data_IF_268929241917
#
_entry.id   IF_268929241917
#
_cell.length_a   1.000
_cell.length_b   1.000
_cell.length_c   1.000
_cell.angle_alpha   90.00
_cell.angle_beta   90.00
_cell.angle_gamma   90.00
#
_symmetry.space_group_name_H-M   'P 1'
#
loop_
_entity.id
_entity.type
_entity.pdbx_description
1 polymer ?
#
# COMPACT_ATOMS: atom_id res chain seq x y z
N UNK A 1 -3.78 32.84 -26.95
CA UNK A 1 -4.34 31.84 -26.74
C UNK A 1 -3.45 30.67 -27.76
N UNK A 2 -2.26 30.45 -27.73
CA UNK A 2 -1.62 29.52 -26.85
C UNK A 2 -1.74 28.54 -27.22
N UNK A 3 -1.21 27.97 -28.48
CA UNK A 3 -0.56 26.37 -28.73
C UNK A 3 0.97 26.49 -28.49
N UNK A 4 0.87 26.36 -27.54
CA UNK A 4 2.72 26.55 -26.38
C UNK A 4 3.36 25.35 -25.84
N UNK A 5 2.23 23.87 -25.95
CA UNK A 5 2.67 22.56 -25.12
C UNK A 5 2.87 21.35 -26.05
N UNK A 6 3.56 21.17 -27.17
CA UNK A 6 3.69 20.47 -28.10
C UNK A 6 5.00 19.94 -28.62
N UNK A 7 5.60 20.91 -28.35
CA UNK A 7 7.27 21.21 -29.12
C UNK A 7 7.98 21.17 -28.33
N UNK A 8 8.52 19.95 -26.98
CA UNK A 8 9.40 20.20 -26.52
C UNK A 8 10.14 19.01 -25.94
N UNK A 9 9.37 18.01 -26.84
CA UNK A 9 9.98 16.42 -26.82
C UNK A 9 10.99 15.83 -27.91
N UNK A 10 11.63 17.18 -28.47
CA UNK A 10 12.94 16.84 -29.47
C UNK A 10 13.66 17.43 -29.79
N UNK A 11 14.58 17.73 -28.44
CA UNK A 11 15.78 18.49 -27.97
C UNK A 11 17.15 17.20 -27.55
N UNK A 12 17.92 16.85 -28.92
CA UNK A 12 18.98 17.21 -28.52
C UNK A 12 19.74 15.54 -28.21
N UNK A 13 19.43 14.74 -28.74
CA UNK A 13 20.14 13.42 -28.99
C UNK A 13 21.17 13.86 -30.22
N UNK A 14 22.06 14.29 -29.13
CA UNK A 14 23.74 14.55 -29.99
C UNK A 14 25.20 14.75 -28.98
N UNK A 15 25.66 13.65 -28.46
CA UNK A 15 26.32 13.69 -27.90
C UNK A 15 27.17 13.15 -28.91
N UNK A 16 28.65 13.37 -28.62
CA UNK A 16 29.76 13.49 -29.53
C UNK A 16 30.50 11.91 -28.89
N UNK A 17 29.90 11.12 -29.71
CA UNK A 17 30.92 9.87 -29.81
C UNK A 17 32.88 10.47 -30.23
N UNK A 18 33.21 10.61 -29.40
CA UNK A 18 34.90 10.63 -29.70
C UNK A 18 35.91 9.27 -28.81
N UNK A 19 36.76 7.95 -29.69
CA UNK A 19 37.58 6.93 -28.95
C UNK A 19 38.05 7.78 -28.41
N UNK A 20 38.17 7.37 -27.11
CA UNK A 20 38.81 7.03 -26.06
C UNK A 20 38.64 5.83 -25.41
N UNK A 21 39.62 4.95 -25.10
CA UNK A 21 39.58 3.82 -24.73
C UNK A 21 39.71 3.54 -23.19
N UNK A 22 38.53 2.67 -22.53
CA UNK A 22 39.59 2.11 -21.13
C UNK A 22 38.81 3.01 -20.26
N UNK A 23 37.90 2.11 -19.14
CA UNK A 23 37.06 2.55 -18.14
C UNK A 23 35.84 3.16 -17.88
N UNK A 24 34.71 2.49 -18.51
CA UNK A 24 33.61 2.99 -18.31
C UNK A 24 32.04 1.74 -18.15
N UNK A 25 32.63 0.44 -17.74
CA UNK A 25 31.43 -0.74 -18.10
C UNK A 25 30.68 -0.81 -16.58
N UNK A 26 30.88 -0.45 -15.85
CA UNK A 26 29.96 -0.64 -14.83
C UNK A 26 29.02 0.13 -14.12
N UNK A 27 28.26 1.44 -14.92
CA UNK A 27 26.85 1.80 -13.98
C UNK A 27 26.19 1.70 -14.87
N UNK A 28 25.37 1.12 -15.40
CA UNK A 28 24.22 0.57 -16.45
C UNK A 28 22.80 0.13 -15.36
N UNK A 29 23.50 0.09 -13.68
CA UNK A 29 22.18 -0.27 -13.12
C UNK A 29 21.86 1.03 -12.22
N UNK A 30 21.67 1.82 -13.04
CA UNK A 30 20.52 3.09 -12.57
C UNK A 30 18.99 2.30 -12.15
N UNK A 31 19.16 2.31 -10.96
CA UNK A 31 18.11 1.40 -10.33
C UNK A 31 16.35 1.80 -10.87
N UNK A 32 15.74 0.76 -11.12
CA UNK A 32 14.20 1.25 -11.58
C UNK A 32 13.57 0.89 -10.00
N UNK A 33 13.94 2.31 -9.21
CA UNK A 33 13.56 2.66 -8.18
C UNK A 33 11.85 2.95 -9.03
N UNK A 34 11.75 4.47 -9.60
CA UNK A 34 10.88 5.07 -9.61
C UNK A 34 9.85 4.67 -9.91
N UNK A 35 9.56 3.35 -11.14
CA UNK A 35 8.61 2.95 -11.58
C UNK A 35 8.26 1.78 -11.35
N UNK A 36 8.70 1.44 -10.62
CA UNK A 36 8.42 0.08 -8.86
C UNK A 36 7.56 0.52 -8.01
N UNK A 37 7.38 2.07 -7.74
CA UNK A 37 6.21 2.25 -6.94
C UNK A 37 5.11 2.38 -6.95
N UNK A 38 4.37 2.17 -8.22
CA UNK A 38 3.03 1.56 -8.13
C UNK A 38 2.54 0.40 -7.51
N UNK A 39 2.46 0.88 -5.82
CA UNK A 39 2.05 -0.16 -5.44
C UNK A 39 0.77 -0.40 -5.99
N UNK A 40 1.12 -1.63 -6.30
CA UNK A 40 0.34 -2.73 -6.76
C UNK A 40 -1.18 -2.74 -5.99
N UNK A 41 -2.37 -1.76 -6.39
CA UNK A 41 -3.68 -2.45 -5.62
C UNK A 41 -4.20 -3.49 -5.48
N UNK A 42 -4.27 -4.10 -4.19
CA UNK A 42 -4.77 -5.45 -4.13
C UNK A 42 -6.27 -5.36 -3.46
N UNK A 43 -6.71 -6.31 -4.83
CA UNK A 43 -8.32 -6.11 -4.86
C UNK A 43 -8.85 -7.62 -4.29
N UNK A 44 -9.85 -7.33 -3.61
CA UNK A 44 -10.48 -8.56 -3.04
C UNK A 44 -12.05 -8.31 -3.14
N UNK A 45 -11.82 -10.31 -3.95
CA UNK A 45 -13.25 -10.04 -4.77
C UNK A 45 -13.56 -9.30 -5.89
N UNK A 46 -12.32 -8.84 -6.53
CA UNK A 46 -12.02 -7.91 -7.74
C UNK A 46 -12.86 -6.43 -7.20
N UNK A 47 -13.00 -5.97 -6.03
CA UNK A 47 -12.82 -4.33 -5.34
C UNK A 47 -11.63 -4.24 -5.10
N UNK A 48 -11.74 -3.23 -5.07
CA UNK A 48 -10.61 -1.97 -4.33
C UNK A 48 -10.96 -1.63 -3.20
N UNK A 49 -10.67 -2.03 -1.74
CA UNK A 49 -11.34 -1.65 -0.66
C UNK A 49 -10.41 -0.19 -0.43
N UNK A 50 -11.15 0.86 0.07
CA UNK A 50 -10.02 2.07 1.06
C UNK A 50 -10.13 1.34 2.39
N UNK A 51 -8.59 1.25 2.88
CA UNK A 51 -8.82 0.42 4.19
C UNK A 51 -7.70 1.68 4.84
N UNK A 52 -8.24 1.67 6.54
CA UNK A 52 -7.27 2.76 7.59
C UNK A 52 -6.58 2.18 8.78
N UNK A 53 -5.45 1.76 9.12
CA UNK A 53 -5.17 1.55 10.38
C UNK A 53 -4.53 2.51 11.38
N UNK A 54 -4.58 2.17 12.54
CA UNK A 54 -4.27 3.19 13.32
C UNK A 54 -4.34 2.89 14.73
N UNK A 55 -3.44 2.85 15.64
CA UNK A 55 -3.23 2.66 16.63
C UNK A 55 -4.40 2.86 17.53
N UNK A 56 -5.29 2.45 18.66
CA UNK A 56 -6.07 2.59 19.59
C UNK A 56 -5.85 4.06 20.70
N UNK A 57 -4.56 3.73 20.97
CA UNK A 57 -4.00 5.11 22.00
C UNK A 57 -2.60 5.01 21.56
N UNK A 58 -1.81 6.51 22.16
CA UNK A 58 -0.57 6.77 21.97
C UNK A 58 0.55 6.17 23.10
N UNK A 59 -0.30 5.66 24.28
CA UNK A 59 0.44 5.16 25.36
C UNK A 59 0.44 3.08 24.36
N UNK A 60 -0.51 2.75 23.79
CA UNK A 60 -0.57 1.42 23.36
C UNK A 60 -0.55 1.48 22.08
N UNK A 61 0.65 1.39 21.14
CA UNK A 61 0.44 1.45 19.88
C UNK A 61 0.21 0.06 19.21
N UNK A 62 0.71 -1.30 20.05
CA UNK A 62 0.45 -2.27 19.82
C UNK A 62 -1.27 -2.70 19.70
N UNK A 63 -1.79 -1.99 20.44
CA UNK A 63 -3.57 -2.40 20.03
C UNK A 63 -4.03 -1.60 18.78
N UNK A 64 -4.73 -2.08 17.79
CA UNK A 64 -4.88 -1.31 17.06
C UNK A 64 -6.30 -1.29 16.26
N UNK A 65 -6.93 -0.50 15.57
CA UNK A 65 -8.24 -0.45 14.93
C UNK A 65 -7.72 -0.89 13.09
N UNK A 66 -8.59 -1.43 12.75
CA UNK A 66 -8.50 -1.03 10.83
C UNK A 66 -9.83 -0.78 10.71
N UNK A 67 -10.20 0.08 10.08
CA UNK A 67 -11.16 0.49 8.69
C UNK A 67 -11.13 0.11 7.67
N UNK A 68 -12.11 -0.13 7.00
CA UNK A 68 -12.95 -0.96 5.60
C UNK A 68 -13.41 -0.31 5.03
N UNK A 69 -13.97 0.04 3.64
CA UNK A 69 -14.93 0.69 2.69
C UNK A 69 -14.85 0.67 1.52
N UNK A 70 -16.05 0.10 0.62
CA UNK A 70 -17.52 0.31 0.72
C UNK A 70 -17.56 -1.63 1.62
N UNK A 71 -18.61 -1.60 2.44
CA UNK A 71 -18.77 -2.94 3.12
C UNK A 71 -20.07 -3.39 2.11
N UNK A 72 -20.71 -2.67 1.52
CA UNK A 72 -21.92 -2.81 0.62
C UNK A 72 -21.39 -3.40 -0.85
N UNK A 73 -20.42 -3.77 -0.84
CA UNK A 73 -19.35 -4.44 -2.18
C UNK A 73 -19.52 -5.74 -1.82
N UNK A 74 -18.85 -6.41 -0.84
CA UNK A 74 -18.89 -7.61 -0.11
C UNK A 74 -18.49 -7.44 1.34
N UNK A 75 -19.26 -8.39 1.58
CA UNK A 75 -18.84 -8.22 3.30
C UNK A 75 -18.03 -9.29 3.43
N UNK A 76 -17.28 -10.33 2.33
CA UNK A 76 -16.33 -11.19 2.33
C UNK A 76 -15.19 -10.17 1.89
N UNK A 77 -15.04 -9.67 0.97
CA UNK A 77 -14.10 -8.99 0.71
C UNK A 77 -13.47 -7.51 1.30
N UNK A 78 -14.69 -7.27 2.33
CA UNK A 78 -13.95 -6.30 3.60
C UNK A 78 -13.11 -6.68 4.40
N UNK A 79 -14.03 -7.68 4.71
CA UNK A 79 -13.24 -8.89 5.99
C UNK A 79 -11.37 -9.23 5.62
N UNK A 80 -11.66 -9.73 3.92
CA UNK A 80 -10.35 -9.74 3.63
C UNK A 80 -9.20 -8.86 3.83
N UNK A 81 -9.48 -7.22 3.42
CA UNK A 81 -9.04 -6.49 3.10
C UNK A 81 -8.44 -6.12 4.23
N UNK A 82 -9.81 -5.68 5.59
CA UNK A 82 -9.79 -5.87 7.00
C UNK A 82 -8.28 -6.62 7.48
N UNK A 83 -8.34 -8.24 7.09
CA UNK A 83 -7.05 -8.55 7.47
C UNK A 83 -5.74 -8.61 7.01
N UNK A 84 -6.00 -8.29 5.91
CA UNK A 84 -4.79 -8.06 5.19
C UNK A 84 -3.54 -6.30 5.71
N UNK A 85 -5.10 -5.65 5.59
CA UNK A 85 -4.17 -4.05 6.72
C UNK A 85 -4.00 -4.78 8.01
N UNK A 86 -4.59 -5.44 8.66
CA UNK A 86 -4.24 -5.90 9.74
C UNK A 86 -3.07 -6.46 10.14
N UNK A 87 -2.68 -7.11 9.38
CA UNK A 87 -1.40 -7.78 8.95
C UNK A 87 -0.31 -6.84 8.17
N UNK A 88 -0.30 -6.04 7.46
CA UNK A 88 0.58 -5.32 7.25
C UNK A 88 0.85 -4.04 8.05
N UNK A 89 -0.53 -3.82 8.96
CA UNK A 89 -0.17 -3.23 10.46
C UNK A 89 1.15 -4.05 11.45
N UNK A 90 0.94 -4.57 11.40
CA UNK A 90 2.08 -5.46 12.49
C UNK A 90 3.24 -5.82 11.77
N UNK A 91 3.75 -6.02 10.82
CA UNK A 91 4.43 -6.27 9.99
C UNK A 91 5.14 -4.71 9.56
N UNK A 92 5.02 -4.02 9.58
CA UNK A 92 5.44 -2.50 9.19
C UNK A 92 5.94 -1.79 10.93
N UNK A 93 5.11 -1.89 11.76
CA UNK A 93 5.28 -1.59 13.54
C UNK A 93 6.29 -2.78 14.00
N UNK A 94 6.38 -3.48 13.87
CA UNK A 94 6.60 -4.73 14.73
C UNK A 94 7.66 -5.80 14.47
N UNK A 95 7.36 -5.98 12.93
CA UNK A 95 8.22 -7.17 12.44
C UNK A 95 7.41 -8.62 12.40
N UNK A 96 6.20 -8.82 12.61
CA UNK A 96 5.49 -9.48 12.66
C UNK A 96 4.04 -9.87 12.46
N UNK A 97 3.04 -10.78 12.02
CA UNK A 97 2.11 -10.36 10.97
C UNK A 97 1.19 -11.14 12.51
N UNK A 98 1.24 -11.66 13.38
CA UNK A 98 0.71 -12.00 14.33
C UNK A 98 -0.33 -11.30 15.30
N UNK A 99 -1.76 -11.38 15.37
CA UNK A 99 -2.64 -10.61 15.56
C UNK A 99 -3.58 -11.45 16.64
N UNK A 100 -3.65 -10.64 17.84
CA UNK A 100 -4.50 -11.36 18.85
C UNK A 100 -5.35 -10.71 18.43
N UNK A 101 -6.90 -10.81 18.04
CA UNK A 101 -7.77 -10.36 17.26
C UNK A 101 -9.08 -9.96 18.71
N UNK A 102 -9.42 -8.72 19.10
CA UNK A 102 -10.71 -8.77 19.70
C UNK A 102 -12.00 -8.96 18.92
N UNK A 103 -11.64 -7.92 17.52
CA UNK A 103 -13.03 -8.28 16.50
C UNK A 103 -12.61 -8.28 15.48
N UNK A 104 -12.23 -9.55 14.96
CA UNK A 104 -11.56 -10.09 13.78
C UNK A 104 -12.69 -10.83 12.55
N UNK A 105 -11.62 -10.93 11.60
CA UNK A 105 -12.24 -11.10 9.94
C UNK A 105 -12.84 -11.89 10.31
N UNK A 106 -13.38 -13.29 11.11
CA UNK A 106 -13.81 -14.42 11.49
C UNK A 106 -14.86 -13.97 12.51
N UNK A 107 -14.70 -13.09 12.81
CA UNK A 107 -15.89 -12.14 13.91
C UNK A 107 -17.12 -13.00 13.63
N UNK A 108 -18.32 -13.50 14.37
CA UNK A 108 -20.10 -13.93 13.87
C UNK A 108 -20.29 -12.26 13.69
N UNK A 109 -20.44 -11.33 14.40
CA UNK A 109 -20.85 -9.57 14.91
C UNK A 109 -19.76 -9.68 14.16
N UNK A 110 -19.95 -8.51 13.15
CA UNK A 110 -18.58 -7.38 13.10
C UNK A 110 -19.32 -6.15 13.01
N UNK A 111 -18.88 -4.82 13.73
CA UNK A 111 -18.91 -3.41 13.47
C UNK A 111 -18.87 -2.88 12.24
N UNK A 112 -20.43 -2.68 11.97
CA UNK A 112 -20.42 -2.17 10.59
C UNK A 112 -21.21 -0.92 10.77
N UNK A 113 -20.63 0.74 10.35
CA UNK A 113 -21.37 1.57 10.88
C UNK A 113 -21.19 2.73 9.30
N UNK A 114 -22.16 3.00 8.83
CA UNK A 114 -21.93 4.07 7.94
C UNK A 114 -21.03 3.34 6.62
N UNK A 115 -21.06 2.40 6.30
CA UNK A 115 -20.24 1.81 5.15
C UNK A 115 -19.36 1.08 5.19
N UNK A 116 -18.72 0.87 6.65
CA UNK A 116 -17.42 1.14 7.23
C UNK A 116 -17.29 -0.17 7.82
N UNK A 117 -16.53 -1.03 7.64
CA UNK A 117 -16.11 -2.27 8.79
C UNK A 117 -14.90 -1.72 9.69
N UNK A 118 -15.59 -1.93 10.60
CA UNK A 118 -14.16 -1.77 12.14
C UNK A 118 -14.06 -3.09 12.36
N UNK A 119 -12.44 -3.35 12.76
CA UNK A 119 -11.88 -4.44 12.80
C UNK A 119 -10.86 -3.74 14.20
N UNK A 120 -10.56 -4.70 15.25
CA UNK A 120 -9.36 -4.36 16.34
C UNK A 120 -8.60 -5.68 17.04
N UNK A 121 -7.49 -5.28 16.74
CA UNK A 121 -6.42 -5.93 17.33
C UNK A 121 -5.50 -5.74 17.62
N UNK A 122 -5.00 -6.36 18.27
CA UNK A 122 -3.05 -6.34 19.45
C UNK A 122 -2.12 -7.28 18.17
N UNK A 123 -1.06 -6.26 18.11
CA UNK A 123 -0.04 -6.81 17.83
C UNK A 123 0.54 -8.03 18.48
N UNK A 124 0.87 -9.04 18.30
CA UNK A 124 1.68 -10.28 19.11
C UNK A 124 3.02 -10.40 19.29
N UNK A 125 3.67 -10.74 20.24
CA UNK A 125 5.00 -10.27 20.26
C UNK A 125 6.15 -11.78 19.60
#
# INVERSE_FOLDING_TARGET
MNDKTKMMVRAKVRAKVRIGAALAVLTAVTGCGDVLWNQEKVLFEGVEYKHKSSAVSRDDKRSFEVQVRPVSASMVGAREAGKYEGTRYCIQNYGNSDIKWQVGPDSQVLPVENDTLTLRGRCNS
#
